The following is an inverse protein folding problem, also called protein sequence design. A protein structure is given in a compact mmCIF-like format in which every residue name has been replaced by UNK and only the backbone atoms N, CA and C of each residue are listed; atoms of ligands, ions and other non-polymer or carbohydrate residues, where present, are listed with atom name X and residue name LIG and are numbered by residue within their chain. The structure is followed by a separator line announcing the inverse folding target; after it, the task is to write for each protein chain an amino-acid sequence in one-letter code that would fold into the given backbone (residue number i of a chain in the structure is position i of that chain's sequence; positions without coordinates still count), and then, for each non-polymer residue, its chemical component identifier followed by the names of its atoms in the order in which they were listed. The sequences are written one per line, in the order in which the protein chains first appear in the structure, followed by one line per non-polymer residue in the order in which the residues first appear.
data_IF_840668631672
#
_entry.id   IF_840668631672
#
_cell.length_a   1.000
_cell.length_b   1.000
_cell.length_c   1.000
_cell.angle_alpha   90.00
_cell.angle_beta   90.00
_cell.angle_gamma   90.00
#
_symmetry.space_group_name_H-M   'P 1'
#
loop_
_entity.id
_entity.type
_entity.pdbx_description
1 polymer ?
#
# COMPACT_ATOMS: atom_id res chain seq x y z
N UNK A 1 9.73 -2.64 -5.68
CA UNK A 1 9.30 -3.10 -4.64
C UNK A 1 10.28 -4.32 -4.05
N UNK A 2 10.36 -4.69 -2.69
CA UNK A 2 10.86 -5.71 -2.37
C UNK A 2 10.35 -7.41 -3.03
N UNK A 3 9.68 -7.36 -3.19
CA UNK A 3 8.72 -8.26 -3.59
C UNK A 3 9.13 -8.48 -4.52
N UNK A 4 9.61 -7.41 -5.92
CA UNK A 4 9.80 -7.71 -7.53
C UNK A 4 8.44 -8.11 -8.55
N UNK A 5 7.13 -7.74 -7.54
CA UNK A 5 6.22 -8.06 -8.55
C UNK A 5 5.55 -6.56 -8.86
N UNK A 6 4.55 -7.06 -9.50
CA UNK A 6 3.70 -5.57 -10.28
C UNK A 6 2.62 -6.05 -10.26
N UNK A 7 1.72 -5.09 -10.13
CA UNK A 7 -0.08 -5.44 -10.53
C UNK A 7 -0.76 -4.34 -10.44
N UNK A 8 -0.58 -4.26 -11.95
CA UNK A 8 -1.62 -3.08 -11.89
C UNK A 8 -2.45 -3.77 -13.46
N UNK A 9 -3.55 -3.36 -13.33
CA UNK A 9 -4.78 -2.96 -14.65
C UNK A 9 -4.98 -1.77 -15.50
N UNK A 10 -5.01 -2.20 -16.31
CA UNK A 10 -5.19 -0.52 -17.29
C UNK A 10 -6.69 -0.52 -18.02
N UNK A 11 -7.25 0.13 -18.55
CA UNK A 11 -8.39 0.26 -19.04
C UNK A 11 -7.81 1.09 -20.44
N UNK A 12 -8.04 1.05 -21.74
CA UNK A 12 -7.50 1.34 -22.88
C UNK A 12 -9.38 1.51 -23.27
N UNK A 13 -9.25 2.89 -24.23
CA UNK A 13 -10.03 3.32 -25.34
C UNK A 13 -9.76 2.87 -26.55
N UNK A 14 -10.42 1.69 -27.08
CA UNK A 14 -10.07 1.04 -28.32
C UNK A 14 -9.95 2.02 -29.66
N UNK A 15 -11.39 3.08 -29.15
CA UNK A 15 -11.15 3.75 -30.54
C UNK A 15 -10.16 4.75 -30.78
N UNK A 16 -9.22 5.11 -29.38
CA UNK A 16 -8.12 5.83 -29.31
C UNK A 16 -6.59 5.16 -29.02
N UNK A 17 -7.03 4.42 -28.88
CA UNK A 17 -5.56 3.54 -28.09
C UNK A 17 -4.86 4.24 -26.58
N UNK A 18 -5.90 5.49 -26.04
CA UNK A 18 -5.88 6.35 -24.67
C UNK A 18 -6.26 5.31 -23.90
N UNK A 19 -5.07 5.24 -22.88
CA UNK A 19 -5.47 4.70 -21.05
C UNK A 19 -6.06 5.54 -20.55
N UNK A 20 -7.38 5.29 -20.13
CA UNK A 20 -8.19 5.56 -19.93
C UNK A 20 -8.84 5.35 -18.09
N UNK A 21 -7.88 4.51 -17.68
CA UNK A 21 -7.94 3.71 -16.59
C UNK A 21 -6.92 2.72 -16.03
N UNK A 22 -6.78 2.98 -14.36
CA UNK A 22 -5.77 2.58 -13.79
C UNK A 22 -6.17 2.01 -12.54
N UNK A 23 -5.73 0.55 -12.19
CA UNK A 23 -5.88 0.37 -10.87
C UNK A 23 -4.44 -0.43 -10.36
N UNK A 24 -3.25 0.19 -9.51
CA UNK A 24 -2.72 -0.40 -8.85
C UNK A 24 -2.56 -0.71 -7.60
N UNK A 25 -1.41 -1.68 -6.85
CA UNK A 25 -0.82 -1.97 -5.92
C UNK A 25 0.41 -2.26 -5.68
N UNK A 26 0.97 -1.77 -4.74
CA UNK A 26 2.46 -2.19 -3.77
C UNK A 26 1.89 -3.79 -3.42
N UNK A 27 2.99 -4.18 -3.93
CA UNK A 27 2.81 -6.12 -3.16
C UNK A 27 3.54 -6.12 -2.08
N UNK A 28 3.33 -6.37 -1.25
CA UNK A 28 3.82 -6.45 0.61
C UNK A 28 4.24 -7.54 1.01
N UNK A 29 5.32 -7.55 1.71
CA UNK A 29 5.29 -8.86 2.49
C UNK A 29 4.81 -8.73 3.82
N UNK A 30 3.57 -9.23 4.41
CA UNK A 30 3.59 -9.11 5.68
C UNK A 30 3.11 -10.56 6.48
N UNK A 31 3.50 -9.57 7.62
CA UNK A 31 3.36 -10.91 9.09
C UNK A 31 1.90 -11.01 9.18
N UNK A 32 1.18 -12.16 9.37
CA UNK A 32 -0.29 -12.23 9.49
C UNK A 32 -0.14 -13.37 10.69
N UNK A 33 -0.45 -13.30 11.68
CA UNK A 33 -1.05 -14.46 12.57
C UNK A 33 0.51 -15.51 12.75
N UNK A 34 1.76 -15.23 12.71
CA UNK A 34 2.91 -16.16 13.17
C UNK A 34 3.28 -16.34 11.91
N UNK A 35 3.20 -15.78 10.59
CA UNK A 35 3.32 -16.67 9.01
C UNK A 35 3.38 -15.61 8.40
N UNK A 36 4.34 -15.37 7.37
CA UNK A 36 4.77 -14.09 6.16
C UNK A 36 4.07 -14.75 5.16
N UNK A 37 2.97 -13.85 4.30
CA UNK A 37 2.47 -14.03 3.72
C UNK A 37 2.32 -12.67 2.70
N UNK A 38 1.73 -12.78 1.43
CA UNK A 38 1.79 -10.94 0.67
C UNK A 38 0.32 -10.74 0.91
N UNK A 39 0.19 -9.36 0.99
CA UNK A 39 -0.76 -8.08 0.71
C UNK A 39 -0.50 -7.59 -0.40
N UNK A 40 -1.19 -6.35 -1.00
CA UNK A 40 -1.73 -5.29 -1.85
C UNK A 40 -2.23 -4.05 -1.17
N UNK A 41 -0.96 -3.26 -1.26
CA UNK A 41 -1.62 -2.00 -0.79
C UNK A 41 -1.98 -1.24 -2.45
N UNK A 42 -3.58 -1.13 -2.09
CA UNK A 42 -3.96 -0.06 -3.17
C UNK A 42 -3.31 0.95 -3.25
N UNK A 43 -3.07 1.33 -4.45
CA UNK A 43 -2.22 2.97 -4.86
C UNK A 43 -2.49 3.30 -6.08
N UNK A 44 -2.60 4.54 -6.42
CA UNK A 44 -2.25 5.28 -7.76
C UNK A 44 -3.64 4.98 -8.59
N UNK A 45 -4.74 4.73 -8.16
CA UNK A 45 -6.30 4.84 -8.37
C UNK A 45 -6.75 5.89 -9.89
N UNK A 46 -6.69 5.88 -10.66
CA UNK A 46 -7.26 7.13 -11.57
C UNK A 46 -8.10 6.56 -12.83
N UNK A 47 -8.97 7.26 -12.73
CA UNK A 47 -9.87 7.47 -14.04
C UNK A 47 -10.11 8.77 -14.57
N UNK A 48 -10.28 8.60 -16.02
CA UNK A 48 -10.47 9.80 -16.60
C UNK A 48 -12.12 10.52 -16.31
N UNK A 49 -12.52 11.76 -16.16
CA UNK A 49 -13.73 12.28 -15.75
C UNK A 49 -14.57 11.51 -16.25
N UNK A 50 -14.48 11.56 -17.87
CA UNK A 50 -15.95 11.52 -18.80
C UNK A 50 -15.71 9.67 -18.89
N UNK A 51 -14.80 9.05 -18.36
CA UNK A 51 -15.11 7.69 -18.01
C UNK A 51 -15.52 6.91 -16.21
N UNK A 52 -15.94 7.88 -16.01
CA UNK A 52 -15.97 7.65 -14.44
C UNK A 52 -17.47 7.31 -13.71
N UNK A 53 -18.77 7.94 -14.72
CA UNK A 53 -19.71 7.90 -15.13
C UNK A 53 -20.44 6.99 -15.83
N UNK A 54 -20.84 5.92 -15.83
CA UNK A 54 -21.27 5.03 -17.44
C UNK A 54 -23.12 4.74 -17.19
N UNK A 55 -24.16 5.08 -17.55
CA UNK A 55 -25.01 4.93 -17.79
C UNK A 55 -25.84 3.99 -16.95
N UNK A 56 -25.75 3.90 -15.85
CA UNK A 56 -25.90 3.40 -14.61
C UNK A 56 -25.76 1.80 -14.45
N UNK A 57 -24.38 1.85 -15.37
CA UNK A 57 -23.71 0.39 -14.87
C UNK A 57 -22.19 0.40 -13.65
N UNK A 58 -21.85 -0.02 -12.85
CA UNK A 58 -20.14 0.01 -12.53
C UNK A 58 -19.63 0.53 -13.65
N UNK A 59 -19.27 1.89 -12.96
CA UNK A 59 -18.29 2.98 -13.95
C UNK A 59 -16.66 1.85 -14.44
N UNK A 60 -16.08 2.68 -14.85
CA UNK A 60 -14.66 2.46 -15.31
C UNK A 60 -13.65 1.87 -14.06
N UNK A 61 -13.85 2.72 -12.92
CA UNK A 61 -13.64 2.14 -12.39
C UNK A 61 -13.83 0.69 -11.08
N UNK A 62 -14.83 0.35 -11.12
CA UNK A 62 -15.03 -0.59 -10.51
C UNK A 62 -14.82 -2.00 -11.50
N UNK A 63 -14.84 -1.47 -12.34
CA UNK A 63 -14.76 -2.49 -14.03
C UNK A 63 -13.05 -3.12 -14.02
N UNK A 64 -12.64 -2.25 -14.06
CA UNK A 64 -11.00 -2.28 -13.81
C UNK A 64 -10.67 -2.83 -12.38
N UNK A 65 -11.20 -2.57 -11.29
CA UNK A 65 -11.14 -3.13 -10.16
C UNK A 65 -11.14 -4.22 -9.99
N UNK A 66 -12.45 -4.73 -10.26
CA UNK A 66 -12.97 -6.34 -10.50
C UNK A 66 -12.17 -7.15 -10.93
N UNK A 67 -11.46 -6.62 -12.70
CA UNK A 67 -10.28 -7.53 -12.89
C UNK A 67 -8.97 -7.53 -12.20
N UNK A 68 -8.71 -6.04 -11.77
CA UNK A 68 -7.82 -6.44 -10.42
C UNK A 68 -7.88 -7.33 -9.55
N UNK A 69 -9.09 -7.03 -8.67
CA UNK A 69 -9.38 -8.14 -7.99
C UNK A 69 -9.02 -9.60 -7.99
N UNK A 70 -10.13 -9.80 -9.20
CA UNK A 70 -10.07 -11.18 -9.81
C UNK A 70 -8.81 -11.91 -10.12
N UNK A 71 -7.84 -11.12 -10.57
CA UNK A 71 -6.51 -11.37 -10.85
C UNK A 71 -5.41 -11.82 -9.60
N UNK A 72 -5.45 -10.99 -8.88
CA UNK A 72 -4.15 -10.61 -7.72
C UNK A 72 -4.74 -11.01 -6.24
N UNK A 73 -5.99 -11.27 -6.43
CA UNK A 73 -6.35 -11.70 -4.64
C UNK A 73 -6.70 -12.77 -4.41
N UNK A 74 -6.58 -13.61 -3.96
CA UNK A 74 -6.83 -15.00 -3.75
C UNK A 74 -6.21 -15.98 -2.51
N UNK A 75 -6.89 -16.83 -3.01
CA UNK A 75 -5.92 -18.36 -2.31
C UNK A 75 -5.10 -18.79 -3.67
N UNK A 76 -4.74 -18.34 -4.85
CA UNK A 76 -3.80 -19.27 -5.69
C UNK A 76 -2.82 -18.95 -5.49
N UNK A 77 -1.89 -19.48 -6.44
CA UNK A 77 -0.43 -19.22 -6.56
C UNK A 77 -0.29 -17.80 -7.42
N UNK A 78 0.52 -17.35 -6.41
CA UNK A 78 1.14 -15.75 -6.96
C UNK A 78 -0.33 -14.69 -6.58
N UNK A 79 -1.19 -15.30 -6.11
CA UNK A 79 -2.42 -13.53 -5.74
C UNK A 79 -2.08 -13.76 -4.14
N UNK A 80 -1.92 -12.28 -3.79
CA UNK A 80 -2.45 -11.79 -2.37
C UNK A 80 -3.12 -12.27 -1.35
N UNK A 81 -3.42 -12.68 -0.45
CA UNK A 81 -3.97 -12.50 0.81
C UNK A 81 -5.06 -12.01 1.04
N UNK A 82 -5.00 -10.77 0.80
CA UNK A 82 -5.68 -9.21 0.90
C UNK A 82 -5.40 -8.52 0.09
N UNK A 83 -6.37 -7.13 -0.11
CA UNK A 83 -5.88 -6.45 0.14
C UNK A 83 -6.63 -4.99 0.99
N UNK A 84 -5.44 -3.84 1.16
CA UNK A 84 -6.10 -2.81 1.79
C UNK A 84 -5.52 -1.09 1.05
N UNK A 85 -5.95 -0.27 1.98
CA UNK A 85 -5.54 0.94 1.10
C UNK A 85 -5.68 2.01 1.74
N UNK A 86 -5.15 3.55 1.88
CA UNK A 86 -6.60 4.62 2.74
C UNK A 86 -7.73 5.21 1.50
N UNK A 87 -8.61 5.59 1.96
CA UNK A 87 -9.55 5.99 1.53
C UNK A 87 -9.08 7.23 0.63
N UNK A 88 -9.76 7.32 -0.86
CA UNK A 88 -9.72 8.36 -1.66
C UNK A 88 -11.17 8.27 -1.96
N UNK A 89 -11.53 9.45 -2.99
CA UNK A 89 -13.05 9.88 -3.08
C UNK A 89 -13.63 8.20 -3.45
N UNK A 90 -13.05 7.79 -4.44
CA UNK A 90 -13.46 6.31 -5.07
C UNK A 90 -14.07 5.36 -3.95
N UNK A 91 -13.80 5.61 -2.32
CA UNK A 91 -14.10 4.48 -1.63
C UNK A 91 -15.06 4.13 -1.73
N UNK A 92 -16.64 4.96 -1.62
CA UNK A 92 -17.60 4.58 -1.59
C UNK A 92 -18.05 3.62 -2.81
N UNK A 93 -17.39 3.61 -3.89
CA UNK A 93 -17.60 2.88 -5.09
C UNK A 93 -16.63 1.44 -5.09
N UNK A 94 -16.28 2.07 -4.09
CA UNK A 94 -14.98 0.73 -3.94
C UNK A 94 -16.15 -0.18 -2.62
N UNK A 95 -16.76 0.26 -1.98
CA UNK A 95 -17.33 -0.25 -1.09
C UNK A 95 -18.91 -0.87 -1.61
N UNK A 96 -19.00 -0.69 -2.92
CA UNK A 96 -20.69 -0.40 -3.33
C UNK A 96 -20.10 -1.76 -4.54
N UNK A 97 -19.30 -2.13 -5.46
CA UNK A 97 -18.96 -3.02 -6.45
C UNK A 97 -17.66 -3.29 -6.08
N UNK A 98 -16.55 -3.25 -5.40
CA UNK A 98 -15.51 -4.11 -4.57
C UNK A 98 -15.45 -4.82 -3.49
N UNK A 99 -16.49 -4.74 -2.97
CA UNK A 99 -16.52 -5.36 -1.76
C UNK A 99 -15.81 -4.34 -0.29
N UNK A 100 -15.33 -3.49 -0.55
CA UNK A 100 -14.14 -2.90 0.62
C UNK A 100 -15.04 -2.66 1.54
N UNK A 101 -14.14 -3.21 3.16
CA UNK A 101 -14.74 -2.60 4.35
C UNK A 101 -14.10 -1.62 4.75
N UNK A 102 -14.52 -0.73 5.69
CA UNK A 102 -14.02 0.42 6.38
C UNK A 102 -13.86 -0.34 7.76
N UNK A 103 -12.67 -0.98 8.02
CA UNK A 103 -11.76 -0.84 9.20
C UNK A 103 -11.51 -0.38 10.24
N UNK A 104 -11.69 1.00 10.07
CA UNK A 104 -11.49 1.89 10.73
C UNK A 104 -11.10 3.44 10.61
N UNK A 105 -11.84 4.10 10.90
CA UNK A 105 -11.81 5.75 10.65
C UNK A 105 -10.24 6.43 11.82
N UNK A 106 -9.71 7.32 10.86
CA UNK A 106 -8.47 7.71 11.35
C UNK A 106 -8.68 8.90 11.52
N UNK A 107 -7.98 9.60 12.76
CA UNK A 107 -8.02 10.99 12.97
C UNK A 107 -6.52 11.56 12.40
N UNK A 108 -6.86 12.68 11.45
CA UNK A 108 -5.60 13.87 11.24
C UNK A 108 -4.81 14.73 12.39
N UNK A 109 -3.67 14.07 12.80
CA UNK A 109 -3.61 14.63 13.50
C UNK A 109 -2.72 15.88 13.13
N UNK A 110 -2.18 16.93 13.86
CA UNK A 110 -1.77 18.28 12.99
C UNK A 110 -1.24 18.89 14.23
N UNK A 111 0.34 18.88 14.23
CA UNK A 111 1.00 19.53 15.87
C UNK A 111 1.83 20.62 14.94
N UNK A 112 2.16 21.93 15.64
CA UNK A 112 3.10 22.74 15.47
C UNK A 112 4.30 22.13 16.04
N UNK A 113 5.19 22.30 14.91
CA UNK A 113 6.59 21.80 15.61
C UNK A 113 7.18 22.93 16.21
N UNK A 114 7.48 22.94 17.82
CA UNK A 114 8.43 24.19 18.52
C UNK A 114 9.81 24.09 17.93
N UNK A 115 10.90 25.22 18.28
CA UNK A 115 11.78 24.88 17.61
C UNK A 115 12.63 23.95 18.71
N UNK A 116 13.64 23.31 17.63
CA UNK A 116 13.79 22.07 18.22
C UNK A 116 14.49 21.61 19.45
N UNK A 117 13.68 21.37 20.46
CA UNK A 117 14.50 20.91 21.89
C UNK A 117 14.65 19.46 21.70
N UNK A 118 16.36 19.30 21.81
CA UNK A 118 17.11 18.27 21.64
C UNK A 118 17.06 17.91 23.22
N UNK A 119 15.67 16.92 23.86
CA UNK A 119 16.61 16.53 24.70
C UNK A 119 16.14 14.94 24.20
N UNK A 120 17.36 14.22 24.01
CA UNK A 120 17.79 12.40 23.97
C UNK A 120 17.97 12.39 25.44
N UNK A 121 17.82 11.47 26.00
CA UNK A 121 17.81 10.97 27.42
C UNK A 121 19.26 10.57 27.12
N UNK A 122 20.50 10.83 28.04
CA UNK A 122 21.86 10.40 28.15
C UNK A 122 22.19 9.10 28.24
N UNK A 123 20.69 7.81 28.06
CA UNK A 123 21.11 6.45 27.88
C UNK A 123 20.24 6.27 26.37
N UNK A 124 20.25 7.11 25.39
CA UNK A 124 19.88 7.05 24.14
C UNK A 124 20.70 7.79 23.19
N UNK A 125 21.09 7.08 22.03
CA UNK A 125 21.96 7.88 20.72
C UNK A 125 20.98 7.47 19.60
N UNK A 126 20.84 8.70 19.21
CA UNK A 126 19.88 9.27 18.28
C UNK A 126 20.96 9.49 16.46
N UNK A 127 20.80 8.77 15.58
CA UNK A 127 22.12 8.62 14.94
C UNK A 127 21.16 8.89 13.29
N UNK A 128 21.67 9.45 12.50
CA UNK A 128 21.41 9.52 11.08
C UNK A 128 21.93 8.23 10.32
N UNK A 129 21.34 7.60 10.32
CA UNK A 129 21.38 6.77 8.81
C UNK A 129 21.64 6.56 7.43
N UNK A 130 22.17 6.29 6.11
CA UNK A 130 21.86 6.45 5.18
C UNK A 130 21.11 5.21 4.69
N UNK A 131 21.53 4.04 5.59
CA UNK A 131 20.92 2.58 5.12
C UNK A 131 20.67 1.92 6.10
N UNK A 132 19.73 0.99 5.77
CA UNK A 132 19.36 0.21 7.04
C UNK A 132 20.17 -1.35 7.27
N UNK A 133 20.86 -1.46 8.35
CA UNK A 133 21.44 -3.16 8.28
C UNK A 133 20.81 -3.59 9.30
N UNK A 134 21.74 -4.96 9.53
CA UNK A 134 21.04 -6.47 10.08
C UNK A 134 20.24 -5.80 11.71
N UNK A 135 20.97 -4.47 12.16
CA UNK A 135 20.14 -4.44 13.74
C UNK A 135 18.49 -3.93 13.73
N UNK A 136 18.27 -3.93 12.63
CA UNK A 136 16.60 -3.48 12.00
C UNK A 136 15.91 -4.89 11.72
N UNK A 137 16.56 -5.90 11.34
CA UNK A 137 15.80 -7.39 11.27
C UNK A 137 15.86 -7.66 12.54
N UNK A 138 16.95 -7.59 13.40
CA UNK A 138 16.62 -8.16 15.09
C UNK A 138 15.61 -7.29 15.75
N UNK A 139 15.22 -5.93 15.71
CA UNK A 139 14.32 -5.31 15.92
C UNK A 139 13.16 -5.76 15.53
N UNK A 140 12.63 -5.76 14.31
CA UNK A 140 11.70 -6.49 13.44
C UNK A 140 11.32 -7.89 13.74
N UNK A 141 12.48 -8.19 14.51
CA UNK A 141 11.96 -10.10 14.52
C UNK A 141 11.53 -10.34 16.26
N UNK A 142 12.29 -8.90 17.34
CA UNK A 142 11.16 -8.98 18.37
C UNK A 142 10.25 -7.99 18.44
N UNK A 143 9.94 -7.64 17.66
CA UNK A 143 8.88 -6.37 17.72
C UNK A 143 7.53 -7.63 16.98
N UNK A 144 7.67 -8.31 15.76
CA UNK A 144 6.70 -9.29 15.09
C UNK A 144 6.18 -10.48 15.98
N UNK A 145 6.83 -10.66 16.99
CA UNK A 145 6.26 -12.16 17.98
C UNK A 145 4.83 -11.12 18.62
N UNK A 146 4.89 -9.79 18.72
CA UNK A 146 3.74 -8.89 19.59
C UNK A 146 2.37 -8.71 19.01
N UNK A 147 2.75 -8.56 17.36
CA UNK A 147 2.51 -8.23 16.26
C UNK A 147 0.84 -9.44 16.10
N UNK A 148 -0.07 -9.21 15.43
CA UNK A 148 -1.15 -9.77 14.48
C UNK A 148 -1.06 -9.99 13.31
N UNK A 149 -0.95 -8.94 12.91
CA UNK A 149 -0.88 -8.21 11.65
C UNK A 149 -0.12 -7.55 11.12
N UNK A 150 0.89 -6.84 10.39
CA UNK A 150 1.71 -5.65 10.07
C UNK A 150 2.58 -6.54 8.43
N UNK A 151 2.90 -5.05 8.07
CA UNK A 151 3.42 -5.22 7.25
C UNK A 151 5.00 -5.49 7.84
N UNK A 152 5.96 -6.18 6.89
CA UNK A 152 7.40 -6.58 7.19
C UNK A 152 8.18 -5.33 6.89
N UNK A 153 8.83 -4.93 8.08
CA UNK A 153 9.46 -3.54 7.96
C UNK A 153 11.32 -4.26 8.15
N UNK A 154 11.20 -5.23 7.61
CA UNK A 154 13.17 -5.59 7.78
C UNK A 154 13.77 -4.49 7.19
N UNK A 155 15.07 -4.63 7.14
CA UNK A 155 16.05 -3.96 6.15
C UNK A 155 15.68 -3.99 4.94
N UNK A 156 15.33 -4.99 4.29
CA UNK A 156 15.22 -5.03 2.52
C UNK A 156 13.68 -4.24 2.43
N UNK A 157 12.95 -4.00 3.56
CA UNK A 157 11.91 -3.16 2.72
C UNK A 157 12.43 -1.18 3.65
N UNK A 158 12.90 -1.47 4.98
CA UNK A 158 12.94 0.17 4.57
C UNK A 158 14.15 0.83 3.81
N UNK A 159 15.10 -0.05 3.28
CA UNK A 159 16.18 0.35 2.32
C UNK A 159 15.44 0.76 1.09
N UNK A 160 14.68 -0.25 0.65
CA UNK A 160 13.61 -0.08 -0.55
C UNK A 160 13.05 1.34 -0.39
N UNK A 161 12.12 1.39 0.45
CA UNK A 161 11.24 2.85 0.70
C UNK A 161 11.86 3.71 1.08
N UNK A 162 13.40 3.95 1.52
CA UNK A 162 13.62 5.14 2.05
C UNK A 162 14.87 5.21 1.48
N UNK A 163 15.77 4.53 1.50
CA UNK A 163 17.18 4.54 1.14
C UNK A 163 17.73 4.53 -0.39
N UNK A 164 16.49 3.66 -1.45
CA UNK A 164 16.74 3.51 -2.41
C UNK A 164 15.28 4.25 -3.35
N UNK A 165 14.74 4.97 -2.72
CA UNK A 165 13.43 5.63 -3.30
C UNK A 165 14.31 7.02 -4.19
N UNK A 166 13.95 7.20 -5.55
CA UNK A 166 14.44 8.25 -5.96
C UNK A 166 14.46 9.23 -5.77
N UNK A 167 13.43 10.15 -5.41
CA UNK A 167 12.95 11.06 -4.41
C UNK A 167 13.51 11.62 -2.91
N UNK A 168 13.95 10.65 -2.52
CA UNK A 168 14.88 10.87 -0.57
C UNK A 168 16.28 11.16 -1.35
N UNK A 169 16.69 12.12 -2.21
CA UNK A 169 18.04 12.41 -1.84
C UNK A 169 18.11 13.61 -1.60
#
# INVERSE_FOLDING_TARGET
NPTGRTQIALAEDTATGQVVGHYASLPLVTWMEGVRTLSAQIVDLMVLPQWRAYGGRPGLFAQVGRLWTDTFIGEGEGQDVFSFGWPVPAWRAGQKYLGYLNIRDWDLLFRELPAPQRTVSDELVVTQVERYGPEVDRLWDAMQKELRLAVVRDARYLNWRFADHPDVR
#
